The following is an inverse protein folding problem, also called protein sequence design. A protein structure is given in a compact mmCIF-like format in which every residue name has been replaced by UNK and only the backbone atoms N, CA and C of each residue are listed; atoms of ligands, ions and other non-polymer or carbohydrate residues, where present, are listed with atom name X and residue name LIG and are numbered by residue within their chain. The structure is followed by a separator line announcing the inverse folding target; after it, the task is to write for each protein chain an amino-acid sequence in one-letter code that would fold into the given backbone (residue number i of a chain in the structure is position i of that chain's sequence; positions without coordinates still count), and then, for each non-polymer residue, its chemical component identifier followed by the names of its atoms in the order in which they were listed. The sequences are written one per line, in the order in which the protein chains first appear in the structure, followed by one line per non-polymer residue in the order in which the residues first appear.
data_IF_405663240815
#
_entry.id   IF_405663240815
#
_cell.length_a   1.000
_cell.length_b   1.000
_cell.length_c   1.000
_cell.angle_alpha   90.00
_cell.angle_beta   90.00
_cell.angle_gamma   90.00
#
_symmetry.space_group_name_H-M   'P 1'
#
loop_
_entity.id
_entity.type
_entity.pdbx_description
1 polymer ?
#
# COMPACT_ATOMS: atom_id res chain seq x y z
N UNK A 1 -13.18 9.35 -4.71
CA UNK A 1 -12.41 10.29 -4.05
C UNK A 1 -11.70 9.66 -2.84
N UNK A 2 -10.24 10.17 -2.37
CA UNK A 2 -9.91 10.42 -1.72
C UNK A 2 -9.82 10.27 -0.32
N UNK A 3 -9.93 10.10 0.86
CA UNK A 3 -10.10 10.57 2.11
C UNK A 3 -10.00 12.26 2.38
N UNK A 4 -8.86 12.37 1.80
CA UNK A 4 -8.39 13.79 2.31
C UNK A 4 -8.76 15.08 1.02
N UNK A 5 -9.63 14.35 -0.16
CA UNK A 5 -9.44 14.74 -1.33
C UNK A 5 -10.13 16.33 -1.30
N UNK A 6 -11.25 17.12 -0.33
CA UNK A 6 -11.30 18.42 0.17
C UNK A 6 -10.53 18.85 0.72
N UNK A 7 -9.65 18.45 1.27
CA UNK A 7 -8.87 19.43 1.72
C UNK A 7 -7.54 19.64 1.22
N UNK A 8 -7.46 18.69 -0.23
CA UNK A 8 -6.06 18.42 -0.92
C UNK A 8 -6.12 19.98 -1.75
N UNK A 9 -7.59 19.96 -2.49
CA UNK A 9 -8.36 20.49 -2.93
C UNK A 9 -7.97 21.92 -2.86
N UNK A 10 -8.97 22.25 -1.42
CA UNK A 10 -8.53 23.53 -0.99
C UNK A 10 -7.37 24.17 -0.26
N UNK A 11 -6.19 23.29 -0.24
CA UNK A 11 -4.81 23.34 -0.76
C UNK A 11 -3.97 23.57 -1.51
N UNK A 12 -4.74 23.70 -2.84
CA UNK A 12 -3.92 23.53 -3.91
C UNK A 12 -3.31 22.57 -4.51
N UNK A 13 -4.07 21.33 -4.54
CA UNK A 13 -3.49 20.42 -5.00
C UNK A 13 -3.79 20.39 -6.82
N UNK A 14 -3.18 19.48 -7.61
CA UNK A 14 -3.02 18.83 -8.73
C UNK A 14 -3.13 17.84 -8.57
N UNK A 15 -4.06 17.34 -8.88
CA UNK A 15 -4.68 15.59 -9.41
C UNK A 15 -3.72 14.70 -10.65
N UNK A 16 -4.03 13.55 -10.29
CA UNK A 16 -3.43 13.10 -11.09
C UNK A 16 -4.37 11.42 -11.10
N UNK A 17 -4.64 10.82 -12.39
CA UNK A 17 -5.20 9.75 -11.91
C UNK A 17 -4.51 8.54 -11.57
N UNK A 18 -5.16 7.76 -10.90
CA UNK A 18 -4.44 6.33 -10.51
C UNK A 18 -5.28 5.33 -10.75
N UNK A 19 -5.60 4.35 -11.00
CA UNK A 19 -6.43 3.57 -11.79
C UNK A 19 -7.75 4.15 -11.48
N UNK A 20 -8.66 4.39 -10.52
CA UNK A 20 -9.57 4.68 -10.66
C UNK A 20 -9.68 5.80 -10.00
N UNK A 21 -8.71 6.20 -9.36
CA UNK A 21 -8.35 7.29 -7.64
C UNK A 21 -8.13 8.37 -8.52
N UNK A 22 -9.02 9.71 -8.18
CA UNK A 22 -7.64 11.31 -8.92
C UNK A 22 -7.13 11.02 -7.42
N UNK A 23 -5.62 11.41 -7.24
CA UNK A 23 -4.68 11.53 -5.79
C UNK A 23 -3.44 12.78 -6.60
N UNK A 24 -3.71 13.33 -5.09
CA UNK A 24 -2.59 14.81 -5.58
C UNK A 24 -1.33 13.95 -6.05
N UNK A 25 -0.81 14.77 -6.78
CA UNK A 25 0.80 14.57 -7.48
C UNK A 25 1.19 15.61 -7.06
N UNK A 26 1.23 16.82 -7.13
CA UNK A 26 1.98 18.30 -6.01
C UNK A 26 0.58 18.74 -5.39
N UNK A 27 1.59 20.24 -4.85
CA UNK A 27 0.45 21.04 -4.06
C UNK A 27 1.36 22.22 -4.90
N UNK A 28 0.81 23.35 -5.68
CA UNK A 28 1.40 24.86 -6.18
C UNK A 28 1.18 25.66 -4.69
N UNK A 29 2.56 26.68 -4.81
CA UNK A 29 2.73 27.62 -4.44
C UNK A 29 3.16 28.97 -5.03
N UNK A 30 3.08 30.23 -4.61
CA UNK A 30 3.09 31.10 -5.61
C UNK A 30 4.70 31.21 -5.34
N UNK A 31 5.43 31.02 -6.50
CA UNK A 31 6.52 31.10 -7.13
C UNK A 31 7.17 30.03 -7.95
N UNK A 32 5.96 28.49 -7.92
CA UNK A 32 6.57 27.77 -8.89
C UNK A 32 6.27 27.90 -10.00
N UNK A 33 6.93 27.94 -10.90
CA UNK A 33 6.45 28.41 -12.69
C UNK A 33 6.41 27.10 -13.21
N UNK A 34 6.53 25.91 -13.06
CA UNK A 34 6.24 24.91 -13.19
C UNK A 34 6.13 23.35 -12.05
N UNK A 35 5.03 22.40 -12.92
CA UNK A 35 5.07 21.14 -11.77
C UNK A 35 6.47 20.73 -11.13
N UNK A 36 7.60 20.50 -11.72
CA UNK A 36 8.92 19.81 -11.28
C UNK A 36 9.20 21.08 -10.19
N UNK A 37 8.76 22.42 -9.89
CA UNK A 37 9.42 23.25 -9.31
C UNK A 37 8.53 22.37 -7.66
N UNK A 38 7.31 22.31 -7.89
CA UNK A 38 6.99 21.81 -6.91
C UNK A 38 7.22 20.75 -6.60
N UNK A 39 7.10 19.65 -7.09
CA UNK A 39 7.43 18.17 -7.09
C UNK A 39 8.93 18.14 -5.86
N UNK A 40 10.44 19.39 -6.43
CA UNK A 40 11.68 19.64 -6.08
C UNK A 40 11.16 19.95 -5.00
N UNK A 41 11.15 21.04 -4.80
CA UNK A 41 11.00 21.86 -2.93
C UNK A 41 9.64 20.71 -2.25
N UNK A 42 8.74 19.73 -2.57
CA UNK A 42 8.28 19.02 -1.62
C UNK A 42 8.98 18.11 -1.26
N UNK A 43 9.75 17.32 -2.53
CA UNK A 43 10.76 16.12 -1.77
C UNK A 43 12.18 17.07 -0.99
N UNK A 44 12.48 18.48 -1.44
CA UNK A 44 13.84 18.59 -0.46
C UNK A 44 12.92 18.91 1.02
N UNK A 45 11.62 19.23 1.12
CA UNK A 45 10.82 19.36 2.43
C UNK A 45 10.97 18.30 3.31
N UNK A 46 10.51 17.29 2.59
CA UNK A 46 10.67 15.86 3.17
C UNK A 46 11.82 15.23 3.55
N UNK A 47 13.11 15.70 2.82
CA UNK A 47 14.13 15.05 2.81
C UNK A 47 14.96 15.73 3.99
N UNK A 48 14.32 16.92 3.95
CA UNK A 48 15.12 17.91 5.35
C UNK A 48 14.30 17.81 6.43
N UNK A 49 13.49 17.69 6.58
CA UNK A 49 12.44 17.50 7.83
C UNK A 49 11.10 16.44 7.28
N UNK A 50 10.37 17.21 7.17
CA UNK A 50 8.63 16.03 7.18
C UNK A 50 8.00 16.06 5.84
N UNK A 51 7.47 14.48 5.51
CA UNK A 51 6.48 14.82 4.49
C UNK A 51 5.15 13.99 4.91
N UNK A 52 4.21 14.27 4.29
CA UNK A 52 3.07 13.43 4.56
C UNK A 52 2.44 12.90 3.28
N UNK A 53 2.11 12.15 2.54
CA UNK A 53 1.18 11.44 1.31
C UNK A 53 0.26 10.58 1.49
N UNK A 54 -0.78 10.97 0.94
CA UNK A 54 -2.14 10.37 1.15
C UNK A 54 -2.21 9.17 -0.42
N UNK A 55 -1.85 7.78 0.65
CA UNK A 55 -1.76 6.90 -0.22
C UNK A 55 -3.02 5.78 0.17
N UNK A 56 -4.14 5.97 -0.02
CA UNK A 56 -5.56 5.49 0.41
C UNK A 56 -5.42 4.39 -0.99
N UNK A 57 -4.98 5.51 -1.45
CA UNK A 57 -5.45 4.30 -3.02
C UNK A 57 -4.75 2.83 -3.36
N UNK A 58 -3.51 2.55 -2.47
CA UNK A 58 -3.11 1.23 -2.57
C UNK A 58 -4.52 0.21 -2.62
N UNK A 59 -3.89 -1.06 -3.07
CA UNK A 59 -4.66 -1.95 -2.68
C UNK A 59 -4.35 -2.80 -1.29
N UNK A 60 -5.53 -3.16 -0.56
CA UNK A 60 -5.52 -3.22 0.93
C UNK A 60 -6.44 -4.65 1.01
N UNK A 61 -6.29 -5.88 1.22
CA UNK A 61 -6.54 -6.93 1.14
C UNK A 61 -6.37 -7.64 2.81
N UNK A 62 -7.40 -7.93 3.36
CA UNK A 62 -7.41 -8.51 4.76
C UNK A 62 -7.62 -10.15 4.47
N UNK A 63 -6.36 -10.57 5.36
CA UNK A 63 -6.37 -12.18 5.30
C UNK A 63 -6.50 -13.14 6.52
N UNK A 64 -6.85 -13.82 6.83
CA UNK A 64 -7.38 -14.56 8.23
C UNK A 64 -7.67 -16.13 7.90
N UNK A 65 -6.72 -16.94 8.85
CA UNK A 65 -7.26 -18.47 9.38
C UNK A 65 -5.88 -19.23 9.52
N UNK A 66 -5.93 -19.70 9.86
CA UNK A 66 -4.74 -20.93 9.95
C UNK A 66 -3.44 -20.95 9.35
N UNK A 67 -4.13 -21.37 8.51
CA UNK A 67 -3.17 -21.63 7.31
C UNK A 67 -2.89 -20.13 6.32
N UNK A 68 -3.10 -19.12 6.83
CA UNK A 68 -2.85 -17.60 6.28
C UNK A 68 -1.44 -17.62 5.51
N UNK A 69 -0.27 -17.60 7.00
CA UNK A 69 1.16 -17.46 6.90
C UNK A 69 1.36 -18.70 5.47
N UNK A 70 1.28 -19.43 5.32
CA UNK A 70 1.43 -20.59 4.93
C UNK A 70 0.90 -20.10 3.16
N UNK A 71 -0.80 -19.81 3.23
CA UNK A 71 -0.65 -19.50 1.95
C UNK A 71 0.32 -18.08 1.61
N UNK A 72 0.39 -16.85 1.79
CA UNK A 72 1.35 -16.27 1.94
C UNK A 72 2.77 -16.68 1.37
N UNK A 73 3.08 -17.43 1.94
CA UNK A 73 4.36 -18.15 2.08
C UNK A 73 5.06 -18.64 0.39
N UNK A 74 3.02 -19.09 -0.35
CA UNK A 74 3.29 -19.48 -1.21
C UNK A 74 3.08 -18.52 -2.71
N UNK A 75 2.30 -17.62 -2.16
CA UNK A 75 2.36 -16.46 -2.96
C UNK A 75 3.68 -15.53 -3.36
N UNK A 76 4.30 -15.25 -1.98
CA UNK A 76 5.54 -14.51 -2.17
C UNK A 76 6.47 -14.99 -2.41
N UNK A 77 7.72 -14.36 -2.70
CA UNK A 77 8.88 -14.56 -2.46
C UNK A 77 9.70 -15.00 -1.62
N UNK A 78 9.26 -14.08 -0.22
CA UNK A 78 9.28 -13.56 1.61
C UNK A 78 8.97 -14.85 2.05
N UNK A 79 9.82 -14.85 3.54
CA UNK A 79 9.11 -16.14 4.32
C UNK A 79 7.93 -15.66 5.21
N UNK A 80 6.38 -15.73 5.46
CA UNK A 80 5.26 -14.59 5.71
C UNK A 80 5.66 -15.69 7.38
N UNK A 81 5.78 -16.96 7.55
CA UNK A 81 5.64 -17.61 8.92
C UNK A 81 6.35 -17.34 10.03
N UNK A 82 7.86 -16.98 9.39
CA UNK A 82 8.56 -16.20 10.64
C UNK A 82 8.65 -14.74 10.58
N UNK A 83 7.54 -13.92 9.87
CA UNK A 83 7.45 -12.47 10.35
C UNK A 83 6.72 -12.80 11.60
N UNK A 84 7.07 -11.86 12.77
CA UNK A 84 6.39 -12.13 14.15
C UNK A 84 5.24 -11.27 14.45
N UNK A 85 4.10 -11.04 15.13
CA UNK A 85 3.31 -10.54 15.44
C UNK A 85 3.40 -8.54 15.47
N UNK A 86 3.04 -8.29 15.05
CA UNK A 86 3.36 -6.75 15.53
C UNK A 86 4.26 -6.03 14.37
N UNK A 87 4.72 -6.93 13.32
CA UNK A 87 6.26 -6.61 12.38
C UNK A 87 5.40 -6.59 10.98
N UNK A 88 5.89 -5.74 10.10
CA UNK A 88 5.44 -5.67 8.56
C UNK A 88 6.66 -5.75 7.97
N UNK A 89 6.63 -7.10 6.20
CA UNK A 89 7.53 -6.95 6.04
C UNK A 89 7.40 -6.19 4.64
N UNK A 90 8.06 -6.26 3.54
CA UNK A 90 7.81 -6.12 2.21
C UNK A 90 8.21 -7.66 1.12
N UNK A 91 7.34 -7.86 0.36
CA UNK A 91 7.53 -8.56 -0.38
C UNK A 91 7.12 -8.35 -2.15
N UNK A 92 7.80 -9.14 -2.53
CA UNK A 92 7.53 -9.60 -4.11
C UNK A 92 6.88 -10.84 -4.39
N UNK A 93 5.52 -10.34 -5.17
CA UNK A 93 4.91 -11.53 -5.71
C UNK A 93 5.67 -11.63 -7.50
N UNK A 94 5.67 -13.03 -7.86
CA UNK A 94 5.97 -13.28 -9.28
C UNK A 94 5.10 -13.87 -9.90
N UNK A 95 5.12 -13.41 -11.25
CA UNK A 95 4.83 -14.94 -11.95
C UNK A 95 5.29 -15.85 -12.17
N UNK A 96 4.67 -17.31 -13.25
CA UNK A 96 5.44 -18.46 -13.29
C UNK A 96 6.57 -18.02 -13.66
N UNK A 97 6.35 -17.08 -14.97
CA UNK A 97 8.04 -16.97 -15.85
C UNK A 97 8.76 -16.05 -15.00
N UNK A 98 9.27 -15.63 -13.94
CA UNK A 98 10.04 -15.20 -12.70
C UNK A 98 9.98 -13.37 -12.60
N UNK A 99 9.09 -12.94 -13.40
CA UNK A 99 8.66 -11.46 -13.34
C UNK A 99 7.82 -11.15 -12.32
N UNK A 100 8.11 -10.09 -12.03
CA UNK A 100 7.41 -9.34 -10.87
C UNK A 100 5.79 -9.29 -11.15
N UNK A 101 5.02 -9.86 -10.44
CA UNK A 101 3.78 -9.79 -10.69
C UNK A 101 3.07 -8.29 -10.00
N UNK A 102 3.37 -8.23 -8.61
CA UNK A 102 3.34 -7.16 -7.68
C UNK A 102 3.85 -7.35 -6.72
N UNK A 103 4.15 -6.32 -5.84
CA UNK A 103 4.75 -5.74 -4.57
C UNK A 103 4.07 -5.01 -3.48
N UNK A 104 4.81 -5.06 -2.61
CA UNK A 104 3.84 -4.35 -1.63
C UNK A 104 4.22 -4.64 0.03
N UNK A 105 3.76 -3.99 0.81
CA UNK A 105 3.97 -4.45 2.58
C UNK A 105 3.00 -5.45 3.37
N UNK A 106 3.55 -6.45 3.96
CA UNK A 106 2.23 -7.29 4.54
C UNK A 106 2.66 -7.19 5.64
N UNK A 107 1.43 -6.51 6.89
CA UNK A 107 1.40 -6.62 8.65
C UNK A 107 1.14 -7.92 9.35
N UNK A 108 1.49 -8.18 9.72
CA UNK A 108 1.10 -9.77 10.79
C UNK A 108 0.52 -9.04 12.29
N UNK A 109 -0.70 -8.90 12.47
CA UNK A 109 -1.58 -8.23 13.42
C UNK A 109 -1.85 -9.34 14.94
N UNK A 110 -1.80 -10.43 14.15
CA UNK A 110 -1.85 -11.67 15.15
C UNK A 110 -1.36 -12.61 14.24
N UNK A 111 -1.47 -13.87 14.99
CA UNK A 111 -0.84 -15.18 14.64
C UNK A 111 -1.39 -15.30 13.16
N UNK A 112 -2.70 -15.50 13.34
CA UNK A 112 -3.48 -16.24 12.03
C UNK A 112 -4.20 -15.00 11.07
N UNK A 113 -4.10 -13.57 11.26
CA UNK A 113 -4.18 -12.21 10.65
C UNK A 113 -3.34 -11.85 10.28
N UNK A 114 -3.60 -11.12 9.08
CA UNK A 114 -2.50 -10.46 8.60
C UNK A 114 -3.35 -9.30 7.36
N UNK A 115 -2.14 -8.45 7.16
CA UNK A 115 -3.16 -6.72 6.35
C UNK A 115 -1.82 -7.15 5.68
N UNK A 116 -2.75 -6.56 4.09
CA UNK A 116 -1.65 -7.27 2.96
C UNK A 116 -2.08 -5.20 2.01
N UNK A 117 -1.00 -4.86 1.51
CA UNK A 117 -1.03 -3.56 0.71
C UNK A 117 -0.36 -4.60 -0.40
N UNK A 118 -0.97 -3.67 -1.49
CA UNK A 118 -0.70 -4.06 -3.29
C UNK A 118 -0.60 -2.59 -4.07
N UNK A 119 0.14 -2.55 -5.13
CA UNK A 119 -0.06 -1.69 -5.95
C UNK A 119 -1.40 -1.24 -6.63
N UNK A 120 -2.10 0.22 -6.47
CA UNK A 120 -2.90 0.94 -6.77
C UNK A 120 -3.33 0.53 -7.70
N UNK A 121 -3.28 0.42 -8.99
CA UNK A 121 -3.88 -0.27 -10.33
C UNK A 121 -4.27 -1.23 -10.61
N UNK A 122 -2.71 -2.17 -9.42
CA UNK A 122 -3.19 -3.83 -9.36
C UNK A 122 -3.60 -4.49 -9.11
N UNK A 123 -4.71 -3.52 -7.67
CA UNK A 123 -5.20 -4.30 -6.46
C UNK A 123 -6.01 -5.47 -7.10
N UNK A 124 -6.98 -4.89 -8.07
CA UNK A 124 -7.94 -6.44 -8.42
C UNK A 124 -7.42 -7.54 -8.93
N UNK A 125 -6.38 -7.27 -9.85
CA UNK A 125 -5.32 -8.36 -10.46
C UNK A 125 -4.86 -9.33 -9.45
N UNK A 126 -4.32 -8.50 -8.09
CA UNK A 126 -3.86 -9.38 -6.84
C UNK A 126 -4.84 -10.39 -6.28
N UNK A 127 -6.00 -9.74 -5.86
CA UNK A 127 -7.10 -10.14 -5.40
C UNK A 127 -7.82 -11.63 -6.45
N UNK A 128 -7.66 -10.89 -7.81
CA UNK A 128 -8.16 -12.37 -8.64
C UNK A 128 -7.32 -13.38 -8.75
N UNK A 129 -5.79 -12.99 -8.86
CA UNK A 129 -4.70 -14.22 -8.83
C UNK A 129 -4.85 -14.93 -7.25
N UNK A 130 -4.63 -14.65 -6.27
CA UNK A 130 -5.19 -15.07 -5.20
C UNK A 130 -6.47 -15.93 -4.86
N UNK A 131 -7.59 -15.29 -5.42
CA UNK A 131 -8.56 -16.31 -5.47
C UNK A 131 -8.38 -17.67 -6.24
N UNK A 132 -7.47 -17.20 -7.50
CA UNK A 132 -7.30 -18.26 -8.79
C UNK A 132 -6.78 -19.11 -7.69
N UNK A 133 -5.87 -18.96 -7.40
CA UNK A 133 -4.20 -20.03 -6.47
C UNK A 133 -5.17 -20.81 -5.76
N UNK A 134 -5.69 -20.03 -4.63
CA UNK A 134 -6.77 -20.72 -3.36
C UNK A 134 -7.70 -21.72 -4.00
N UNK A 135 -8.33 -21.39 -5.20
CA UNK A 135 -9.47 -22.27 -5.66
C UNK A 135 -8.85 -23.70 -6.69
N UNK A 136 -7.81 -23.17 -7.13
CA UNK A 136 -7.37 -23.81 -8.29
C UNK A 136 -6.34 -24.63 -7.71
N UNK A 137 -5.25 -24.30 -6.79
CA UNK A 137 -3.83 -25.04 -6.57
C UNK A 137 -3.60 -25.41 -5.30
N UNK A 138 -4.23 -24.74 -3.91
CA UNK A 138 -4.22 -24.93 -2.88
C UNK A 138 -5.70 -24.44 -2.03
N UNK A 139 -6.82 -25.72 -2.29
CA UNK A 139 -8.43 -25.18 -2.47
C UNK A 139 -8.24 -25.88 -0.32
N UNK A 140 -7.16 -26.95 -0.40
CA UNK A 140 -7.32 -27.67 1.12
C UNK A 140 -6.61 -26.37 2.32
N UNK A 141 -6.07 -24.86 1.91
CA UNK A 141 -5.56 -24.01 2.74
C UNK A 141 -7.08 -23.47 3.04
N UNK A 142 -7.07 -23.43 5.14
CA UNK A 142 -7.83 -22.68 5.89
C UNK A 142 -7.51 -21.35 6.04
N UNK A 143 -8.38 -20.55 4.97
CA UNK A 143 -7.78 -19.41 4.79
C UNK A 143 -8.94 -18.54 3.90
N UNK A 144 -9.47 -17.10 4.74
CA UNK A 144 -10.29 -15.91 4.26
C UNK A 144 -9.85 -14.89 4.05
N UNK A 145 -10.04 -14.36 2.88
CA UNK A 145 -9.32 -12.98 2.36
C UNK A 145 -10.41 -12.51 1.28
N UNK A 146 -10.34 -10.90 1.29
CA UNK A 146 -10.65 -10.04 0.70
C UNK A 146 -10.22 -8.49 0.38
N UNK A 147 -10.93 -7.99 -0.14
CA UNK A 147 -10.39 -6.42 -0.18
C UNK A 147 -11.06 -5.45 0.74
N UNK A 148 -10.19 -4.74 1.36
CA UNK A 148 -10.78 -3.84 2.61
C UNK A 148 -9.78 -2.28 2.08
N UNK A 149 -10.28 -2.58 0.75
CA UNK A 149 -9.06 -1.61 -0.34
C UNK A 149 -10.24 0.28 0.37
N UNK A 150 -11.31 0.49 0.33
CA UNK A 150 -12.34 1.48 0.29
C UNK A 150 -12.80 1.71 2.12
N UNK A 151 -12.15 0.70 2.89
CA UNK A 151 -12.70 0.77 4.42
C UNK A 151 -11.56 1.19 5.20
N UNK A 152 -9.98 1.44 4.38
CA UNK A 152 -9.06 1.90 5.30
C UNK A 152 -8.39 3.56 4.61
N UNK A 153 -8.39 4.51 4.89
CA UNK A 153 -7.55 5.28 4.71
C UNK A 153 -5.70 5.06 5.24
N UNK A 154 -4.89 5.57 4.23
CA UNK A 154 -3.63 5.33 4.34
C UNK A 154 -2.75 6.90 4.53
N UNK A 155 -2.16 6.93 5.21
CA UNK A 155 -0.98 7.81 5.04
C UNK A 155 0.51 7.37 5.48
N UNK A 156 1.19 7.97 3.68
CA UNK A 156 2.85 7.68 4.46
C UNK A 156 3.65 8.90 5.19
N UNK A 157 4.09 8.66 6.32
CA UNK A 157 4.97 9.58 6.89
C UNK A 157 6.53 8.96 6.43
N UNK A 158 7.04 10.50 5.54
CA UNK A 158 8.64 10.07 5.15
C UNK A 158 9.48 11.47 5.97
N UNK A 159 10.56 10.96 6.23
CA UNK A 159 11.58 12.38 6.37
C UNK A 159 12.23 11.97 7.59
N UNK A 160 12.98 12.51 8.02
CA UNK A 160 14.15 12.52 9.54
C UNK A 160 13.19 12.94 10.95
N UNK A 161 12.04 13.63 10.81
CA UNK A 161 11.35 14.03 11.66
C UNK A 161 10.25 12.94 12.33
N UNK A 162 9.69 11.87 11.03
CA UNK A 162 8.63 11.25 11.15
C UNK A 162 8.17 10.61 12.15
N UNK A 163 9.18 9.77 12.49
CA UNK A 163 8.94 9.22 13.82
C UNK A 163 8.45 10.34 15.05
N UNK A 164 9.17 11.08 15.31
CA UNK A 164 8.94 12.54 16.14
C UNK A 164 7.33 12.86 16.34
N UNK A 165 7.14 13.20 14.99
CA UNK A 165 6.16 13.88 14.68
C UNK A 165 4.74 12.79 14.95
N UNK A 166 4.91 11.34 14.81
CA UNK A 166 3.66 10.21 14.71
C UNK A 166 3.92 9.94 16.47
N UNK A 167 5.04 10.40 17.26
CA UNK A 167 5.14 9.76 18.60
C UNK A 167 4.33 11.18 19.62
N UNK A 168 3.79 12.34 19.35
CA UNK A 168 2.95 13.12 19.66
C UNK A 168 1.31 12.84 19.35
#
# INVERSE_FOLDING_TARGET
DLPIHAWAEANGAMFMEAGLWMRPAYYTRPGDKTWLDSAVRETKATRDSLGITDVSTLGKIDIQGPDAAEFLNRLYTNGWKTLPVGKARYGLMLREDGLVFDDGTTSRLADNHFYMTTTTAHAAGVMAHMEFMHQSAWPDLRVAFGSVTDQWGGLALAGPQARACLAK
#
